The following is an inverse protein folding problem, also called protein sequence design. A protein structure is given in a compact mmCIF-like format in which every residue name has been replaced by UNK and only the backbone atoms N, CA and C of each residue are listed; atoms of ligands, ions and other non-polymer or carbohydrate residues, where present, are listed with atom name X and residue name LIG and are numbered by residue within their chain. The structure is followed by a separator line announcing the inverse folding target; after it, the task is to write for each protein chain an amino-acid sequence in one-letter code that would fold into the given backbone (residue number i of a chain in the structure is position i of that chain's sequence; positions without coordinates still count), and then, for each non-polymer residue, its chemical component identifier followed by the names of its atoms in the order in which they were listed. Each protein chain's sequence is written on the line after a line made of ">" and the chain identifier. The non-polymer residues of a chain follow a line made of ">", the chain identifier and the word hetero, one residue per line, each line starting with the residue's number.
data_IF_902807369107
#
_entry.id   IF_902807369107
#
_cell.length_a   1.000
_cell.length_b   1.000
_cell.length_c   1.000
_cell.angle_alpha   90.00
_cell.angle_beta   90.00
_cell.angle_gamma   90.00
#
_symmetry.space_group_name_H-M   'P 1'
#
loop_
_entity.id
_entity.type
_entity.pdbx_description
1 polymer ?
#
# COMPACT_ATOMS: atom_id res chain seq x y z
N UNK A 1 -5.93 -6.85 10.90
CA UNK A 1 -6.82 -6.86 9.89
C UNK A 1 -7.48 -5.26 10.17
N UNK A 2 -6.96 -4.12 8.95
CA UNK A 2 -7.48 -2.95 9.44
C UNK A 2 -9.16 -2.54 8.84
N UNK A 3 -9.65 -3.62 7.71
CA UNK A 3 -11.24 -3.86 7.75
C UNK A 3 -11.75 -4.15 8.67
N UNK A 4 -10.96 -5.62 9.66
CA UNK A 4 -11.46 -5.72 11.06
C UNK A 4 -11.64 -4.61 11.89
N UNK A 5 -10.65 -4.05 12.06
CA UNK A 5 -10.61 -2.67 12.94
C UNK A 5 -11.78 -1.67 12.64
N UNK A 6 -12.45 -1.37 11.21
CA UNK A 6 -12.94 -0.20 11.48
C UNK A 6 -14.15 -0.71 11.09
N UNK A 7 -14.79 -2.17 11.29
CA UNK A 7 -16.01 -2.68 11.66
C UNK A 7 -16.24 -3.20 12.57
N UNK A 8 -14.73 -2.55 13.72
CA UNK A 8 -15.36 -3.14 15.11
C UNK A 8 -15.19 -1.80 16.28
N UNK A 9 -14.56 -0.83 15.74
CA UNK A 9 -14.26 0.36 16.24
C UNK A 9 -15.14 1.55 16.16
N UNK A 10 -16.27 1.42 17.23
CA UNK A 10 -17.43 2.64 17.21
C UNK A 10 -16.58 4.11 17.25
N UNK A 11 -16.98 5.00 16.75
CA UNK A 11 -17.49 6.36 17.07
C UNK A 11 -18.52 6.76 16.72
N UNK A 12 -18.90 8.24 16.77
CA UNK A 12 -19.81 8.72 16.59
C UNK A 12 -21.09 8.18 16.36
N UNK A 13 -22.01 8.22 17.07
CA UNK A 13 -23.61 7.97 17.07
C UNK A 13 -23.47 6.70 17.47
N UNK A 14 -22.27 5.66 17.86
CA UNK A 14 -21.72 4.47 18.16
C UNK A 14 -21.93 3.41 17.59
N UNK A 15 -21.55 4.09 15.93
CA UNK A 15 -21.61 3.38 14.94
C UNK A 15 -20.63 3.38 14.21
N UNK A 16 -20.26 1.71 14.13
CA UNK A 16 -18.62 1.18 13.34
C UNK A 16 -18.37 2.22 12.17
N UNK A 17 -16.82 2.44 12.77
CA UNK A 17 -16.36 3.43 11.64
C UNK A 17 -16.28 3.42 10.49
N UNK A 18 -15.77 1.66 9.63
CA UNK A 18 -16.77 1.68 8.06
C UNK A 18 -17.80 2.24 7.99
N UNK A 19 -19.22 2.83 8.42
CA UNK A 19 -20.09 2.96 8.12
C UNK A 19 -20.02 4.32 7.60
N UNK A 20 -19.26 5.06 7.51
CA UNK A 20 -18.71 6.83 7.19
C UNK A 20 -18.38 6.44 5.70
N UNK A 21 -18.77 7.02 4.73
CA UNK A 21 -18.24 7.13 3.57
C UNK A 21 -16.81 7.82 3.46
N UNK A 22 -16.35 8.56 4.27
CA UNK A 22 -15.03 8.72 3.99
C UNK A 22 -14.09 8.11 4.60
N UNK A 23 -14.26 6.98 4.85
CA UNK A 23 -13.63 5.56 5.64
C UNK A 23 -13.76 4.75 4.62
N UNK A 24 -15.41 4.73 3.98
CA UNK A 24 -15.30 3.59 3.04
C UNK A 24 -14.64 4.42 1.58
N UNK A 25 -14.15 5.52 1.17
CA UNK A 25 -13.49 6.10 0.15
C UNK A 25 -12.05 5.31 0.45
N UNK A 26 -11.59 5.64 1.46
CA UNK A 26 -10.05 4.97 1.94
C UNK A 26 -10.12 3.32 1.51
N UNK A 27 -11.32 2.77 1.98
CA UNK A 27 -11.15 1.53 1.97
C UNK A 27 -10.85 0.92 0.87
N UNK A 28 -12.14 1.64 -0.25
CA UNK A 28 -12.31 0.85 -1.58
C UNK A 28 -11.02 1.79 -2.13
N UNK A 29 -10.08 2.53 -2.07
CA UNK A 29 -8.98 3.38 -3.12
C UNK A 29 -7.94 2.22 -2.55
N UNK A 30 -7.87 1.83 -1.36
CA UNK A 30 -6.56 0.97 -0.86
C UNK A 30 -7.15 -0.72 -2.02
N UNK A 31 -7.77 -1.07 -1.55
CA UNK A 31 -8.43 -2.53 -1.86
C UNK A 31 -8.12 -2.28 -4.02
N UNK A 32 -8.77 -1.18 -4.31
CA UNK A 32 -8.23 -0.92 -5.84
C UNK A 32 -6.45 -0.82 -6.02
N UNK A 33 -6.42 -0.19 -5.57
CA UNK A 33 -5.02 -0.08 -5.62
C UNK A 33 -3.72 -1.35 -5.01
N UNK A 34 -4.21 -1.87 -4.21
CA UNK A 34 -3.48 -3.54 -3.94
C UNK A 34 -3.73 -4.24 -5.00
N UNK A 35 -4.98 -4.78 -5.41
CA UNK A 35 -5.29 -5.86 -6.64
C UNK A 35 -4.65 -4.98 -8.12
N UNK A 36 -4.36 -3.82 -8.54
CA UNK A 36 -3.91 -3.20 -9.09
C UNK A 36 -2.18 -3.54 -9.58
N UNK A 37 -1.50 -3.49 -8.27
CA UNK A 37 -0.49 -3.79 -8.15
C UNK A 37 0.08 -5.04 -8.08
N UNK A 38 -0.78 -5.95 -7.43
CA UNK A 38 -0.86 -7.14 -7.90
C UNK A 38 -0.71 -8.34 -9.26
N UNK A 39 -1.80 -7.35 -9.57
CA UNK A 39 -2.00 -7.71 -11.15
C UNK A 39 -0.88 -7.24 -11.94
N UNK A 40 0.25 -6.29 -11.64
CA UNK A 40 1.26 -5.54 -12.62
C UNK A 40 2.10 -6.85 -12.07
N UNK A 41 2.45 -7.32 -10.88
CA UNK A 41 3.44 -8.24 -10.37
C UNK A 41 3.27 -9.51 -11.06
N UNK A 42 1.72 -10.04 -11.00
CA UNK A 42 1.96 -11.53 -11.79
C UNK A 42 2.03 -11.29 -13.12
N UNK A 43 1.70 -10.06 -14.44
CA UNK A 43 1.98 -9.79 -15.41
C UNK A 43 3.79 -9.88 -15.80
N UNK A 44 4.27 -9.67 -14.81
CA UNK A 44 5.45 -9.25 -14.78
C UNK A 44 6.40 -10.55 -14.45
N UNK A 45 5.64 -11.13 -13.96
CA UNK A 45 6.13 -12.97 -13.55
C UNK A 45 5.99 -13.53 -14.49
N UNK A 46 5.00 -13.82 -15.09
CA UNK A 46 4.58 -13.95 -16.56
C UNK A 46 5.37 -13.94 -17.72
N UNK A 47 5.78 -12.29 -17.78
CA UNK A 47 6.70 -11.86 -19.18
C UNK A 47 8.22 -12.40 -18.65
N UNK A 48 8.67 -12.91 -17.42
CA UNK A 48 9.94 -13.22 -16.97
C UNK A 48 9.90 -15.03 -17.78
N UNK A 49 8.50 -15.77 -17.19
CA UNK A 49 8.77 -17.06 -17.33
C UNK A 49 8.99 -17.17 -19.33
N UNK A 50 8.26 -15.99 -19.30
CA UNK A 50 8.32 -16.00 -21.54
C UNK A 50 9.69 -15.63 -22.37
N UNK A 51 10.85 -15.35 -20.76
CA UNK A 51 12.09 -14.75 -21.41
C UNK A 51 11.55 -12.96 -21.97
N UNK A 52 10.36 -12.38 -21.77
CA UNK A 52 10.22 -10.97 -22.42
C UNK A 52 10.45 -9.99 -20.90
N UNK A 53 10.91 -10.09 -20.01
CA UNK A 53 10.61 -8.93 -19.06
C UNK A 53 12.14 -8.61 -19.66
N UNK A 54 11.52 -7.03 -19.69
CA UNK A 54 12.55 -5.57 -19.62
C UNK A 54 13.01 -5.58 -18.72
N UNK A 55 14.49 -4.48 -18.23
CA UNK A 55 14.41 -3.41 -17.26
C UNK A 55 13.35 -2.70 -17.12
N UNK A 56 12.96 -1.96 -17.79
CA UNK A 56 11.85 -0.63 -17.68
C UNK A 56 10.53 -1.75 -17.06
N UNK A 57 10.42 -3.03 -17.30
CA UNK A 57 9.04 -3.48 -16.76
C UNK A 57 9.03 -3.92 -15.01
N UNK A 58 10.89 -4.22 -14.51
CA UNK A 58 10.98 -4.62 -13.15
C UNK A 58 11.01 -2.97 -12.69
N UNK A 59 11.40 -2.01 -12.76
CA UNK A 59 11.60 -0.65 -12.49
C UNK A 59 10.07 -0.13 -12.39
N UNK A 60 9.42 -0.44 -13.36
CA UNK A 60 7.66 0.08 -13.21
C UNK A 60 7.35 -0.82 -12.09
N UNK A 61 7.27 -2.06 -11.77
CA UNK A 61 7.12 -2.47 -10.75
C UNK A 61 7.53 -1.96 -9.67
N UNK A 62 8.38 -2.02 -9.17
CA UNK A 62 8.98 -1.44 -8.22
C UNK A 62 8.46 -0.02 -7.53
N UNK A 63 8.43 0.37 -8.83
CA UNK A 63 8.29 1.82 -8.29
C UNK A 63 7.11 2.22 -8.23
N UNK A 64 6.34 1.11 -8.80
CA UNK A 64 4.50 1.53 -8.73
C UNK A 64 4.28 0.48 -6.84
N UNK A 65 4.51 -0.47 -6.95
CA UNK A 65 4.14 -1.43 -5.67
C UNK A 65 4.52 -0.21 -4.44
N UNK A 66 6.08 0.15 -4.59
CA UNK A 66 6.23 0.27 -3.08
C UNK A 66 5.82 1.68 -3.12
N UNK A 67 5.59 2.79 -4.00
CA UNK A 67 4.45 4.00 -3.92
C UNK A 67 3.47 3.65 -3.52
N UNK A 68 2.60 2.37 -3.83
CA UNK A 68 1.11 2.25 -3.48
C UNK A 68 1.53 1.78 -1.91
N UNK A 69 2.25 0.86 -1.69
CA UNK A 69 2.37 0.16 -0.10
C UNK A 69 2.50 1.74 0.58
N UNK A 70 3.37 2.33 0.47
CA UNK A 70 3.56 3.90 1.09
C UNK A 70 2.03 4.74 1.28
N UNK A 71 1.63 4.97 0.27
CA UNK A 71 0.02 5.33 0.21
C UNK A 71 -1.01 4.78 1.20
N UNK A 72 -0.72 3.18 1.10
CA UNK A 72 -2.03 2.65 1.85
C UNK A 72 -1.45 2.17 3.26
N UNK A 73 -0.26 2.31 3.29
CA UNK A 73 0.74 2.29 4.66
C UNK A 73 -0.38 3.26 5.71
N UNK A 74 0.16 5.06 5.33
CA UNK A 74 -0.50 5.72 5.59
C UNK A 74 -1.81 6.24 5.86
N UNK A 75 -2.53 5.71 4.80
CA UNK A 75 -4.11 6.16 4.94
C UNK A 75 -4.56 4.41 5.79
N UNK A 76 -3.88 3.87 6.44
CA UNK A 76 -3.47 2.51 7.22
C UNK A 76 -3.85 3.48 8.69
N UNK A 77 -2.28 4.02 8.73
CA UNK A 77 -2.31 4.77 10.06
C UNK A 77 -3.21 5.26 10.12
N UNK A 78 -4.02 6.25 9.39
CA UNK A 78 -4.89 7.50 9.48
C UNK A 78 -6.23 6.65 10.30
N UNK A 79 -6.90 5.73 9.34
CA UNK A 79 -8.03 5.08 9.74
C UNK A 79 -7.80 4.51 11.52
N UNK A 80 -6.35 4.21 11.80
CA UNK A 80 -6.21 3.94 13.38
C UNK A 80 -5.85 4.75 14.36
N UNK A 81 -6.17 6.10 13.43
CA UNK A 81 -6.51 7.33 14.52
C UNK A 81 -5.00 7.18 15.47
N UNK A 82 -5.75 7.44 16.63
CA UNK A 82 -4.35 7.15 17.60
C UNK A 82 -3.66 6.33 17.84
N UNK A 83 -4.48 5.38 17.73
CA UNK A 83 -4.08 3.91 17.92
C UNK A 83 -2.27 3.44 16.72
N UNK A 84 -2.57 3.98 15.57
CA UNK A 84 -1.67 4.05 14.66
C UNK A 84 -0.38 4.55 14.86
N UNK A 85 0.09 5.61 15.84
CA UNK A 85 1.26 6.23 16.40
C UNK A 85 1.49 4.88 17.54
N UNK A 86 1.09 4.03 18.37
CA UNK A 86 1.31 3.51 19.30
C UNK A 86 1.59 2.02 18.52
N UNK A 87 3.15 1.73 19.37
CA UNK A 87 3.70 0.20 19.13
C UNK A 87 3.16 -0.98 18.93
N UNK A 88 2.23 -0.83 19.70
CA UNK A 88 1.22 -2.03 19.66
C UNK A 88 0.54 -2.46 18.44
N UNK A 89 0.67 -1.23 17.51
CA UNK A 89 -0.03 -1.48 16.13
C UNK A 89 1.50 -1.16 15.11
N UNK A 90 1.61 -2.70 14.59
CA UNK A 90 2.39 -2.36 13.50
C UNK A 90 2.82 -1.25 12.50
N UNK A 91 1.79 -0.86 11.93
CA UNK A 91 1.95 0.13 10.98
C UNK A 91 2.82 1.36 11.09
N UNK A 92 3.40 1.96 11.79
CA UNK A 92 4.41 2.88 12.04
C UNK A 92 5.77 1.73 11.26
N UNK A 93 6.17 0.89 11.95
CA UNK A 93 7.03 -0.13 11.82
C UNK A 93 7.35 -0.49 10.39
N UNK A 94 6.07 -0.55 9.53
CA UNK A 94 5.94 -1.04 7.83
C UNK A 94 6.49 0.37 7.31
N UNK A 95 5.72 1.75 7.49
CA UNK A 95 5.74 2.66 7.03
C UNK A 95 7.82 3.04 7.07
N UNK A 96 8.31 2.74 8.27
CA UNK A 96 9.65 2.95 8.40
C UNK A 96 10.12 1.92 7.11
N UNK A 97 10.05 0.61 6.82
CA UNK A 97 10.20 -0.33 6.67
C UNK A 97 10.13 -0.15 5.11
N UNK A 98 8.89 0.47 4.90
CA UNK A 98 8.50 0.96 3.44
C UNK A 98 9.20 2.48 2.63
N UNK A 99 9.53 2.77 3.90
CA UNK A 99 10.64 4.42 3.35
C UNK A 99 12.06 3.90 3.01
N UNK A 100 12.39 2.76 3.99
CA UNK A 100 13.39 1.88 3.07
C UNK A 100 13.84 1.25 2.16
N UNK A 101 12.37 0.47 1.64
CA UNK A 101 12.42 -0.42 0.43
C UNK A 101 12.49 1.16 -0.85
N UNK A 102 11.82 2.15 -0.51
CA UNK A 102 11.61 3.05 -1.69
C UNK A 102 12.62 3.96 -2.21
N UNK A 103 14.03 3.50 -0.85
CA UNK A 103 15.03 4.32 -1.17
C UNK A 103 16.48 3.13 -1.67
N UNK A 104 16.80 1.92 -1.66
CA UNK A 104 17.19 0.90 -1.64
C UNK A 104 17.47 0.64 -2.96
N UNK A 105 18.17 -0.45 -3.68
CA UNK A 105 17.87 -1.67 -4.78
C UNK A 105 17.25 -0.62 -5.90
N UNK A 106 17.73 0.51 -6.17
CA UNK A 106 17.40 1.67 -6.67
C UNK A 106 16.68 2.45 -6.55
N UNK A 107 16.81 3.65 -6.16
CA UNK A 107 15.74 5.10 -5.84
C UNK A 107 14.53 5.13 -6.80
N UNK A 108 13.40 5.43 -6.35
CA UNK A 108 12.05 5.82 -7.33
C UNK A 108 12.64 7.06 -8.21
N UNK A 109 13.49 7.84 -8.21
CA UNK A 109 13.95 8.74 -9.49
C UNK A 109 14.71 7.76 -10.11
N UNK A 110 15.77 6.68 -9.84
CA UNK A 110 16.44 5.85 -10.76
C UNK A 110 15.93 5.17 -11.87
N UNK A 111 14.53 4.49 -11.04
CA UNK A 111 13.57 3.70 -11.91
C UNK A 111 12.66 4.37 -12.93
N UNK A 112 12.51 5.72 -12.56
CA UNK A 112 11.69 6.79 -13.31
C UNK A 112 12.93 7.47 -14.18
N UNK A 113 14.04 7.22 -14.54
CA UNK A 113 14.82 7.23 -15.52
C UNK A 113 15.06 5.99 -16.33
N UNK A 114 15.14 4.91 -15.88
CA UNK A 114 14.97 3.44 -16.58
C UNK A 114 13.83 3.14 -17.53
N UNK A 115 12.50 3.49 -16.53
CA UNK A 115 11.46 3.54 -17.29
C UNK A 115 11.29 4.83 -19.08
#
# INVERSE_FOLDING_TARGET
>A
DRRQYTLLRKQFDDRPIASHQLVQEKLAWMITEITKGQLLAIQCGRLKDQGKLEPAHVSMLKKNNVEIALEVARKSRDLLGGNGIMEEYPIMRHLCNLETVKTYEGTDHIHTLVI
#
